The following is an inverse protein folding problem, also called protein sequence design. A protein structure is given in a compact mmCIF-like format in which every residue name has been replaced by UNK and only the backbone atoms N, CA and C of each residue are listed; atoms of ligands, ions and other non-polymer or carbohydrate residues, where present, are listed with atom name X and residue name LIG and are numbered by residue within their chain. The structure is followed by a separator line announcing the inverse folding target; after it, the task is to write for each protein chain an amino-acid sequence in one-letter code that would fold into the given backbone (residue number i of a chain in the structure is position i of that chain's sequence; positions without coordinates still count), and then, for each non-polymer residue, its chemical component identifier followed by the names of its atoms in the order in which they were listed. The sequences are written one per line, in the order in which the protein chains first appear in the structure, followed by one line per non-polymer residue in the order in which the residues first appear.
data_IF_534188542153
#
_entry.id   IF_534188542153
#
_cell.length_a   1.000
_cell.length_b   1.000
_cell.length_c   1.000
_cell.angle_alpha   90.00
_cell.angle_beta   90.00
_cell.angle_gamma   90.00
#
_symmetry.space_group_name_H-M   'P 1'
#
loop_
_entity.id
_entity.type
_entity.pdbx_description
1 polymer ?
#
# COMPACT_ATOMS: atom_id res chain seq x y z
N UNK A 1 17.92 4.92 16.36
CA UNK A 1 16.87 4.17 17.42
C UNK A 1 17.01 2.65 17.14
N UNK A 2 17.40 1.89 17.07
CA UNK A 2 17.10 0.60 16.77
C UNK A 2 15.96 -0.04 17.20
N UNK A 3 14.67 -0.12 16.67
CA UNK A 3 13.70 -0.78 16.90
C UNK A 3 13.75 -2.24 16.61
N UNK A 4 13.69 -3.16 17.54
CA UNK A 4 13.58 -4.35 17.67
C UNK A 4 12.04 -5.59 17.18
N UNK A 5 11.91 -5.44 15.77
CA UNK A 5 10.32 -5.91 15.55
C UNK A 5 10.63 -7.65 16.29
N UNK A 6 9.99 -7.66 17.19
CA UNK A 6 10.00 -9.25 18.13
C UNK A 6 8.62 -9.91 17.32
N UNK A 7 9.24 -10.66 16.54
CA UNK A 7 8.45 -11.77 16.07
C UNK A 7 8.85 -12.80 16.75
N UNK A 8 6.61 -12.72 17.24
CA UNK A 8 6.65 -13.88 18.27
C UNK A 8 6.51 -15.12 17.43
N UNK A 9 6.96 -16.29 16.92
CA UNK A 9 6.17 -17.47 16.32
C UNK A 9 6.04 -18.31 17.21
N UNK A 10 4.47 -18.98 17.17
CA UNK A 10 3.94 -19.88 18.41
C UNK A 10 5.21 -20.72 18.11
N UNK A 11 5.94 -21.28 19.13
CA UNK A 11 6.24 -22.56 19.09
C UNK A 11 5.40 -23.78 19.91
N UNK A 12 5.09 -25.24 19.22
CA UNK A 12 4.36 -26.06 19.53
C UNK A 12 4.98 -26.93 20.56
N UNK A 13 3.85 -26.87 21.94
CA UNK A 13 4.05 -28.36 23.04
C UNK A 13 5.03 -27.57 24.00
N UNK A 14 4.21 -27.30 25.07
CA UNK A 14 4.36 -27.29 25.93
C UNK A 14 3.05 -27.45 27.04
N UNK A 15 2.64 -28.73 27.32
CA UNK A 15 1.68 -28.83 28.39
C UNK A 15 1.32 -28.57 29.96
N UNK A 16 0.03 -27.85 30.18
CA UNK A 16 -0.23 -27.78 31.98
C UNK A 16 -0.73 -26.67 32.32
N UNK A 17 -2.03 -27.38 31.95
CA UNK A 17 -3.55 -26.46 32.91
C UNK A 17 -4.20 -24.73 32.76
N UNK A 18 -5.10 -24.69 33.28
CA UNK A 18 -6.36 -25.39 33.21
C UNK A 18 -6.91 -24.92 32.59
N UNK A 19 -8.59 -25.56 32.40
CA UNK A 19 -9.38 -25.35 31.19
C UNK A 19 -10.53 -23.90 31.35
N UNK A 20 -9.86 -22.51 30.56
CA UNK A 20 -10.92 -22.07 30.27
C UNK A 20 -11.53 -22.29 29.22
N UNK A 21 -12.82 -22.56 29.28
CA UNK A 21 -13.60 -23.03 28.48
C UNK A 21 -13.87 -21.62 27.12
N UNK A 22 -12.83 -21.68 26.57
CA UNK A 22 -13.12 -20.31 25.42
C UNK A 22 -13.84 -21.11 24.45
N UNK A 23 -14.69 -21.03 24.22
CA UNK A 23 -15.75 -20.99 23.71
C UNK A 23 -15.15 -21.17 21.91
N UNK A 24 -14.73 -21.19 21.41
CA UNK A 24 -14.18 -21.55 19.89
C UNK A 24 -15.43 -21.19 18.80
N UNK A 25 -15.85 -20.06 18.68
CA UNK A 25 -16.47 -19.46 18.06
C UNK A 25 -16.09 -19.38 16.33
N UNK A 26 -16.38 -20.69 16.70
CA UNK A 26 -16.31 -21.51 14.70
C UNK A 26 -16.44 -20.47 13.57
N UNK A 27 -17.42 -19.49 13.82
CA UNK A 27 -18.02 -18.28 13.34
C UNK A 27 -16.54 -17.18 12.62
N UNK A 28 -15.37 -16.82 13.62
CA UNK A 28 -14.55 -16.67 13.51
C UNK A 28 -13.69 -17.73 12.60
N UNK A 29 -12.71 -16.90 11.90
CA UNK A 29 -12.10 -17.49 10.54
C UNK A 29 -10.48 -17.32 11.53
N UNK A 30 -9.64 -17.82 10.71
CA UNK A 30 -7.96 -18.28 11.45
C UNK A 30 -7.52 -17.05 10.78
N UNK A 31 -6.93 -16.49 12.14
CA UNK A 31 -6.00 -15.49 11.92
C UNK A 31 -4.73 -15.63 11.64
N UNK A 32 -4.00 -14.55 9.83
CA UNK A 32 -2.89 -15.24 9.05
C UNK A 32 -2.05 -14.51 9.54
N UNK A 33 -2.08 -13.18 9.69
CA UNK A 33 -1.65 -12.44 10.06
C UNK A 33 -1.85 -10.95 10.85
N UNK A 34 -1.38 -10.18 11.57
CA UNK A 34 -1.12 -8.77 11.75
C UNK A 34 -0.22 -7.87 12.18
N UNK A 35 -0.87 -6.62 11.95
CA UNK A 35 -0.10 -5.50 12.17
C UNK A 35 -0.58 -3.97 12.21
N UNK A 36 0.27 -3.05 13.16
CA UNK A 36 -0.20 -2.20 14.09
C UNK A 36 0.90 -1.25 12.90
N UNK A 37 0.72 -0.56 11.94
CA UNK A 37 1.30 0.48 10.94
C UNK A 37 0.82 1.57 10.55
N UNK A 38 1.33 3.11 10.59
CA UNK A 38 0.89 4.11 9.82
C UNK A 38 1.07 3.93 8.08
N UNK A 39 -0.01 3.84 7.93
CA UNK A 39 -0.24 3.87 6.43
C UNK A 39 0.32 4.76 5.46
N UNK A 40 0.77 4.15 4.01
CA UNK A 40 1.04 5.59 3.28
C UNK A 40 0.27 6.64 2.61
N UNK A 41 -1.25 6.35 2.97
CA UNK A 41 -2.01 7.69 3.56
C UNK A 41 -2.31 8.28 4.69
N UNK A 42 -0.64 8.08 5.56
CA UNK A 42 -0.85 9.22 6.66
C UNK A 42 -1.33 8.49 8.07
N UNK A 43 -2.89 7.51 7.88
CA UNK A 43 -3.23 6.82 8.93
C UNK A 43 -2.78 6.03 9.72
N UNK A 44 -2.90 5.53 10.73
CA UNK A 44 -2.79 4.55 11.63
C UNK A 44 -3.71 3.65 11.54
N UNK A 45 -3.33 2.21 10.98
CA UNK A 45 -3.95 1.04 11.04
C UNK A 45 -3.90 0.13 11.91
N UNK A 46 -4.58 -0.64 12.33
CA UNK A 46 -4.79 -2.23 13.05
C UNK A 46 -4.99 -2.80 11.61
N UNK A 47 -4.42 -3.79 10.88
CA UNK A 47 -4.10 -4.74 10.20
C UNK A 47 -4.36 -5.77 10.57
N UNK A 48 -5.40 -6.43 10.11
CA UNK A 48 -5.14 -8.05 10.45
C UNK A 48 -5.98 -8.80 9.13
N UNK A 49 -5.56 -10.46 8.90
CA UNK A 49 -5.55 -11.02 7.66
C UNK A 49 -6.20 -12.62 8.61
N UNK A 50 -7.61 -12.78 7.28
CA UNK A 50 -8.31 -13.93 8.39
C UNK A 50 -8.36 -14.81 7.20
N UNK A 51 -8.36 -15.72 7.51
CA UNK A 51 -8.70 -17.01 6.97
C UNK A 51 -10.06 -17.95 7.32
N UNK A 52 -11.53 -17.98 6.30
CA UNK A 52 -12.59 -18.40 6.56
C UNK A 52 -12.72 -19.51 5.08
N UNK A 53 -12.49 -20.59 5.81
CA UNK A 53 -12.63 -21.68 4.97
C UNK A 53 -11.85 -21.55 3.55
N UNK A 54 -12.07 -21.26 2.59
CA UNK A 54 -11.49 -20.56 1.23
C UNK A 54 -11.53 -19.09 0.98
N UNK A 55 -11.99 -18.45 1.51
CA UNK A 55 -12.26 -16.96 1.87
C UNK A 55 -11.00 -16.34 2.12
N UNK A 56 -9.91 -15.71 2.30
CA UNK A 56 -9.00 -14.79 2.88
C UNK A 56 -9.95 -13.14 3.17
N UNK A 57 -9.52 -12.49 3.70
CA UNK A 57 -10.08 -11.20 4.26
C UNK A 57 -9.33 -10.42 4.90
N UNK A 58 -9.02 -9.06 4.72
CA UNK A 58 -7.97 -8.27 5.21
C UNK A 58 -9.50 -7.44 5.61
N UNK A 59 -9.05 -7.44 7.39
CA UNK A 59 -9.78 -6.67 8.38
C UNK A 59 -8.86 -5.26 9.19
N UNK A 60 -9.67 -3.80 9.03
CA UNK A 60 -8.61 -2.94 8.93
C UNK A 60 -9.30 -2.36 10.01
N UNK A 61 -8.85 -1.28 10.92
CA UNK A 61 -9.63 -0.17 11.71
C UNK A 61 -8.42 0.84 11.66
N UNK A 62 -9.10 2.15 12.03
CA UNK A 62 -8.25 3.61 12.25
C UNK A 62 -8.07 3.38 13.54
N UNK A 63 -6.95 3.25 14.47
CA UNK A 63 -6.30 3.77 15.73
C UNK A 63 -5.97 5.45 16.12
N UNK A 64 -6.59 5.44 17.37
CA UNK A 64 -7.47 4.48 18.37
C UNK A 64 -8.87 4.31 17.84
N UNK A 65 -9.75 5.35 17.14
CA UNK A 65 -10.75 5.25 17.15
C UNK A 65 -11.31 4.92 15.46
N UNK A 66 -12.00 4.16 15.07
CA UNK A 66 -12.20 3.42 13.96
C UNK A 66 -13.52 2.53 13.90
N UNK A 67 -14.55 2.55 13.02
CA UNK A 67 -15.16 1.10 12.68
C UNK A 67 -14.25 0.35 11.89
N UNK A 68 -14.42 -1.17 11.85
CA UNK A 68 -13.54 -2.02 11.10
C UNK A 68 -14.28 -2.51 10.03
N UNK A 69 -13.34 -1.91 8.92
CA UNK A 69 -13.53 -2.07 7.79
C UNK A 69 -12.89 -3.71 7.09
N UNK A 70 -13.87 -4.32 6.15
CA UNK A 70 -13.37 -5.89 5.71
C UNK A 70 -13.64 -5.70 4.18
N UNK A 71 -12.56 -6.38 3.61
CA UNK A 71 -12.44 -6.48 2.32
C UNK A 71 -11.69 -7.69 2.35
N UNK A 72 -12.51 -8.55 1.29
CA UNK A 72 -12.18 -9.81 0.79
C UNK A 72 -11.37 -9.26 -0.74
N UNK A 73 -10.44 -10.41 0.22
CA UNK A 73 -9.19 -10.54 -0.98
C UNK A 73 -9.27 -11.23 -1.97
N UNK A 74 -9.49 -11.10 -3.54
CA UNK A 74 -9.50 -11.80 -4.62
C UNK A 74 -8.55 -12.66 -4.68
N UNK A 75 -8.72 -13.73 -5.69
CA UNK A 75 -7.75 -14.41 -6.17
C UNK A 75 -6.26 -13.84 -6.85
N UNK A 76 -7.21 -12.62 -7.59
CA UNK A 76 -6.14 -12.04 -8.27
C UNK A 76 -5.38 -10.99 -7.89
N UNK A 77 -5.95 -10.66 -6.50
CA UNK A 77 -4.82 -9.59 -5.39
C UNK A 77 -3.80 -10.66 -5.02
N UNK A 78 -4.17 -12.25 -4.31
CA UNK A 78 -3.41 -12.93 -3.88
C UNK A 78 -2.47 -13.06 -4.70
N UNK A 79 -2.33 -13.36 -6.07
CA UNK A 79 -1.62 -13.52 -6.85
C UNK A 79 -0.65 -12.41 -7.04
N UNK A 80 -0.71 -11.58 -7.05
CA UNK A 80 -0.01 -10.15 -7.38
C UNK A 80 0.98 -9.79 -5.95
N UNK A 81 0.33 -10.77 -4.48
CA UNK A 81 1.19 -10.77 -3.84
C UNK A 81 2.65 -11.56 -4.18
N UNK A 82 3.91 -11.09 -3.44
CA UNK A 82 5.25 -11.76 -2.87
C UNK A 82 4.70 -12.70 -2.56
N UNK A 83 5.26 -14.26 -3.35
CA UNK A 83 5.43 -15.54 -2.20
C UNK A 83 5.78 -15.53 -1.19
N UNK A 84 6.85 -14.90 -0.95
CA UNK A 84 7.81 -15.40 -0.03
C UNK A 84 7.12 -14.52 1.32
N UNK A 85 6.89 -13.40 1.07
CA UNK A 85 6.14 -12.46 2.08
C UNK A 85 5.44 -11.44 1.76
N UNK A 86 3.38 -12.32 1.47
CA UNK A 86 2.55 -11.84 1.25
C UNK A 86 1.95 -10.88 1.76
N UNK A 87 2.26 -10.94 3.05
CA UNK A 87 0.75 -10.32 4.33
C UNK A 87 1.51 -8.73 4.02
N UNK A 88 3.26 -8.98 4.44
CA UNK A 88 4.17 -7.42 4.49
C UNK A 88 3.55 -6.55 3.11
N UNK A 89 3.45 -7.48 2.07
CA UNK A 89 3.48 -6.56 0.90
C UNK A 89 1.87 -5.66 0.59
N UNK A 90 1.20 -7.01 1.76
CA UNK A 90 -0.37 -6.68 1.45
C UNK A 90 -0.29 -5.35 2.94
N UNK A 91 -0.41 -5.45 3.68
CA UNK A 91 -0.14 -4.16 4.43
C UNK A 91 0.99 -3.09 4.09
N UNK A 92 1.70 -3.64 3.39
CA UNK A 92 2.65 -1.69 2.82
C UNK A 92 1.34 -1.30 1.48
N UNK A 93 0.65 -2.20 0.97
CA UNK A 93 -0.46 -1.63 0.06
C UNK A 93 -1.83 -1.07 0.27
N UNK A 94 -1.75 -1.53 1.94
CA UNK A 94 -3.17 -0.41 2.62
C UNK A 94 -3.37 0.73 2.80
N UNK A 95 -4.14 1.54 2.20
CA UNK A 95 -4.26 2.76 2.52
C UNK A 95 -6.07 3.35 2.88
N UNK A 96 -6.15 4.75 2.76
CA UNK A 96 -7.35 4.85 2.69
C UNK A 96 -7.69 6.02 1.87
N UNK A 97 -8.99 5.65 1.41
CA UNK A 97 -9.85 6.49 0.48
C UNK A 97 -10.79 7.30 1.35
N UNK A 98 -10.54 8.62 1.45
CA UNK A 98 -11.11 9.53 2.20
C UNK A 98 -12.68 9.75 1.70
N UNK A 99 -13.37 9.22 0.89
CA UNK A 99 -14.90 9.11 0.19
C UNK A 99 -15.28 10.24 0.22
N UNK A 100 -16.86 10.34 -0.30
CA UNK A 100 -17.56 9.43 0.58
C UNK A 100 -18.09 8.48 0.10
N UNK A 101 -18.40 7.23 0.50
CA UNK A 101 -17.90 6.97 2.77
C UNK A 101 -16.35 6.76 2.27
N UNK A 102 -16.52 6.89 3.40
CA UNK A 102 -14.32 6.68 3.94
C UNK A 102 -14.51 5.00 3.63
N UNK A 103 -13.27 4.45 3.37
CA UNK A 103 -12.90 3.68 3.17
C UNK A 103 -11.78 3.14 3.51
N UNK A 104 -10.84 1.94 4.00
CA UNK A 104 -10.21 0.87 3.63
C UNK A 104 -10.39 0.16 2.38
N UNK A 105 -8.78 0.73 1.67
CA UNK A 105 -8.83 0.34 0.43
C UNK A 105 -7.53 -0.37 0.19
N UNK A 106 -6.92 -1.53 -0.52
CA UNK A 106 -5.64 -2.16 -1.28
C UNK A 106 -5.60 -1.46 -2.34
N UNK A 107 -3.91 -0.45 -2.93
CA UNK A 107 -4.16 0.06 -3.68
C UNK A 107 -3.75 -1.12 -5.16
N UNK A 108 -4.76 -0.53 -6.24
CA UNK A 108 -4.78 -1.20 -7.37
C UNK A 108 -3.03 -0.31 -8.00
N UNK A 109 -2.55 -1.88 -8.55
CA UNK A 109 -1.42 -1.18 -9.39
C UNK A 109 -1.86 -0.87 -10.63
N UNK A 110 -1.49 0.31 -11.28
CA UNK A 110 -1.74 1.47 -12.31
C UNK A 110 -0.53 0.53 -13.12
N UNK A 111 -0.04 0.75 -13.10
CA UNK A 111 1.50 0.35 -13.92
C UNK A 111 2.59 0.07 -13.54
N UNK A 112 3.71 -0.29 -14.31
CA UNK A 112 5.69 -0.56 -13.50
C UNK A 112 6.47 -0.49 -15.15
N UNK A 113 7.06 0.54 -14.86
CA UNK A 113 8.19 0.71 -16.10
C UNK A 113 9.44 0.99 -16.13
N UNK A 114 10.10 1.55 -16.51
CA UNK A 114 11.81 1.98 -16.06
C UNK A 114 11.63 3.31 -16.55
N UNK A 115 11.99 4.26 -16.05
CA UNK A 115 12.29 5.87 -16.20
C UNK A 115 13.15 6.50 -15.73
N UNK A 116 13.89 7.00 -16.62
CA UNK A 116 15.36 8.21 -16.60
C UNK A 116 14.18 9.60 -15.69
N UNK A 117 15.04 9.16 -14.17
CA UNK A 117 13.96 10.75 -13.84
C UNK A 117 15.12 11.36 -13.08
N UNK A 118 14.26 12.87 -13.46
CA UNK A 118 15.65 14.10 -13.54
C UNK A 118 15.97 14.53 -11.73
N UNK A 119 16.69 14.86 -11.54
CA UNK A 119 17.19 15.68 -12.75
C UNK A 119 19.05 15.12 -13.17
N UNK A 120 19.43 14.20 -12.08
CA UNK A 120 20.54 13.60 -12.64
C UNK A 120 20.35 12.03 -13.73
N UNK A 121 18.92 12.14 -14.20
CA UNK A 121 18.48 11.03 -15.39
C UNK A 121 18.84 9.87 -14.75
N UNK A 122 18.79 9.79 -13.45
CA UNK A 122 18.73 8.09 -12.96
C UNK A 122 17.76 7.37 -13.25
N UNK A 123 18.14 6.04 -13.55
CA UNK A 123 17.50 5.22 -13.93
C UNK A 123 17.00 4.29 -12.88
N UNK A 124 15.21 4.34 -12.67
CA UNK A 124 14.46 3.52 -12.06
C UNK A 124 13.24 2.91 -12.39
N UNK A 125 12.80 1.28 -12.02
CA UNK A 125 12.09 0.93 -12.15
C UNK A 125 10.86 1.39 -11.41
N UNK A 126 9.86 2.05 -11.56
CA UNK A 126 8.88 2.88 -11.37
C UNK A 126 7.60 2.37 -11.42
N UNK A 127 6.91 1.90 -10.35
CA UNK A 127 5.73 1.25 -10.06
C UNK A 127 4.08 2.23 -9.22
N UNK A 128 3.47 2.35 -9.91
CA UNK A 128 2.35 3.35 -9.72
C UNK A 128 1.16 2.46 -9.12
N UNK A 129 0.51 2.98 -7.96
CA UNK A 129 -0.70 2.36 -7.04
C UNK A 129 -1.69 2.88 -6.99
N UNK A 130 -2.46 2.76 -7.43
CA UNK A 130 -4.08 3.78 -7.14
C UNK A 130 -4.89 3.19 -5.58
N UNK A 131 -5.34 4.20 -5.26
CA UNK A 131 -5.95 4.23 -3.70
C UNK A 131 -7.03 4.78 -4.48
N UNK A 132 -7.40 5.97 -4.47
CA UNK A 132 -8.36 6.56 -4.97
C UNK A 132 -8.09 7.27 -6.46
N UNK A 133 -9.25 7.72 -6.47
CA UNK A 133 -9.75 8.79 -8.03
C UNK A 133 -8.49 10.24 -7.56
N UNK A 134 -8.07 10.47 -6.22
CA UNK A 134 -6.89 11.89 -6.38
C UNK A 134 -5.63 11.24 -5.56
N UNK A 135 -5.92 9.74 -4.94
CA UNK A 135 -4.72 9.25 -4.40
C UNK A 135 -3.63 7.95 -4.78
N UNK A 136 -2.51 8.29 -4.35
CA UNK A 136 -1.49 7.20 -5.45
C UNK A 136 -0.33 7.42 -4.73
N UNK A 137 -0.08 5.98 -4.61
CA UNK A 137 1.60 5.48 -4.05
C UNK A 137 2.55 5.31 -5.39
N UNK A 138 3.67 6.23 -5.59
CA UNK A 138 4.55 5.61 -6.54
C UNK A 138 5.60 4.98 -5.58
N UNK A 139 6.42 4.09 -6.06
CA UNK A 139 7.63 3.26 -5.78
C UNK A 139 8.47 3.50 -7.07
N UNK A 140 9.73 3.30 -6.60
CA UNK A 140 10.45 3.46 -7.09
C UNK A 140 11.69 3.02 -6.82
N UNK A 141 12.52 1.85 -7.21
CA UNK A 141 13.71 1.40 -7.48
C UNK A 141 15.23 1.50 -8.33
N UNK A 142 15.83 2.68 -7.56
CA UNK A 142 17.73 3.16 -8.15
C UNK A 142 17.85 1.39 -8.76
N UNK A 143 17.82 1.26 -10.44
CA UNK A 143 18.66 0.45 -10.62
C UNK A 143 20.18 -0.01 -10.20
N UNK A 144 20.69 0.86 -10.60
CA UNK A 144 22.05 0.89 -9.76
C UNK A 144 22.64 0.86 -8.61
N UNK A 145 22.05 1.47 -7.89
CA UNK A 145 21.94 0.95 -6.26
C UNK A 145 20.74 1.05 -5.31
N UNK A 146 20.14 0.01 -6.25
CA UNK A 146 18.90 -1.33 -5.27
C UNK A 146 18.33 -0.37 -4.60
N UNK A 147 18.30 1.26 -4.31
CA UNK A 147 17.85 1.72 -3.04
C UNK A 147 16.37 1.98 -3.28
N UNK A 148 15.38 1.88 -2.36
CA UNK A 148 14.01 1.84 -3.03
C UNK A 148 13.33 3.21 -2.39
N UNK A 149 12.98 4.09 -2.87
CA UNK A 149 12.47 5.09 -2.68
C UNK A 149 10.60 5.55 -2.79
N UNK A 150 9.89 6.14 -2.15
CA UNK A 150 8.26 6.25 -2.40
C UNK A 150 7.99 7.35 -2.35
N UNK A 151 6.94 7.97 -3.00
CA UNK A 151 5.98 9.44 -2.41
C UNK A 151 4.67 8.88 -2.61
N UNK A 152 3.76 9.10 -1.50
CA UNK A 152 2.29 9.37 -1.59
C UNK A 152 2.09 10.75 -2.37
N UNK A 153 1.61 10.56 -3.46
CA UNK A 153 0.42 11.90 -4.00
C UNK A 153 -0.76 11.97 -3.24
N UNK A 154 -0.88 12.85 -2.72
CA UNK A 154 -2.72 12.30 -1.85
C UNK A 154 -3.17 14.21 -2.27
N UNK A 155 -4.81 14.00 -2.02
CA UNK A 155 -5.35 15.44 -2.47
C UNK A 155 -5.32 16.58 -2.41
N UNK A 156 -4.23 16.95 -1.18
CA UNK A 156 -3.25 18.25 -1.20
C UNK A 156 -2.41 18.69 -2.62
N UNK A 157 -2.04 17.99 -2.31
CA UNK A 157 -0.87 17.90 -4.13
C UNK A 157 -1.06 17.91 -5.39
N UNK A 158 -2.40 17.74 -5.21
CA UNK A 158 -3.30 17.92 -6.56
C UNK A 158 -4.10 18.94 -6.96
N UNK A 159 -3.27 19.78 -8.05
CA UNK A 159 -3.73 20.66 -8.66
C UNK A 159 -5.00 20.76 -9.59
N UNK A 160 -6.28 21.52 -9.69
CA UNK A 160 -7.12 21.12 -10.59
C UNK A 160 -6.34 20.55 -12.15
N UNK A 161 -6.05 21.12 -12.46
CA UNK A 161 -5.11 21.08 -14.26
C UNK A 161 -4.77 19.20 -13.43
N UNK A 162 -4.36 19.17 -12.68
CA UNK A 162 -3.77 17.58 -12.79
C UNK A 162 -5.01 16.90 -12.61
N UNK A 163 -5.80 17.25 -12.16
CA UNK A 163 -7.14 16.28 -11.63
C UNK A 163 -7.87 16.44 -13.06
N UNK A 164 -8.06 17.16 -13.93
CA UNK A 164 -8.49 17.42 -15.05
C UNK A 164 -7.41 16.32 -15.98
N UNK A 165 -6.58 16.30 -15.72
CA UNK A 165 -5.63 15.42 -17.03
C UNK A 165 -5.89 14.38 -16.86
N UNK A 166 -5.86 13.75 -15.38
CA UNK A 166 -6.36 12.80 -14.78
C UNK A 166 -7.57 11.63 -15.11
N UNK A 167 -8.10 12.88 -15.39
CA UNK A 167 -9.87 12.10 -15.70
C UNK A 167 -9.99 12.07 -17.23
N UNK A 168 -8.71 12.79 -17.76
CA UNK A 168 -8.88 12.72 -19.47
C UNK A 168 -7.89 11.41 -19.50
N UNK A 169 -7.40 10.60 -18.98
CA UNK A 169 -6.70 9.60 -18.93
C UNK A 169 -7.63 8.22 -19.51
N UNK A 170 -7.74 7.88 -20.41
CA UNK A 170 -8.45 6.62 -21.17
C UNK A 170 -8.75 4.86 -20.42
N UNK A 171 -7.16 5.15 -20.14
CA UNK A 171 -6.38 3.76 -19.70
C UNK A 171 -5.65 3.75 -18.53
N UNK A 172 -5.14 3.04 -18.20
CA UNK A 172 -4.01 2.96 -16.64
C UNK A 172 -2.31 2.80 -17.23
N UNK A 173 -2.37 3.03 -18.95
CA UNK A 173 -1.02 3.26 -19.48
C UNK A 173 -1.13 4.86 -19.22
N UNK A 174 -2.02 5.37 -20.06
CA UNK A 174 -2.26 6.56 -19.87
C UNK A 174 -1.62 7.63 -18.86
N UNK A 175 -2.73 7.10 -17.61
CA UNK A 175 -2.49 7.83 -16.18
C UNK A 175 -0.95 7.25 -15.83
N UNK A 176 -0.12 6.34 -15.99
CA UNK A 176 0.84 6.07 -15.19
C UNK A 176 1.89 6.89 -16.21
N UNK A 177 1.53 7.43 -17.25
CA UNK A 177 2.57 7.84 -17.69
C UNK A 177 2.49 9.52 -17.65
N UNK A 178 1.31 10.06 -17.26
CA UNK A 178 1.10 11.38 -16.90
C UNK A 178 1.89 11.43 -15.13
N UNK A 179 1.76 10.38 -14.38
CA UNK A 179 2.14 10.52 -13.50
C UNK A 179 3.65 10.27 -13.14
N UNK A 180 4.39 9.65 -14.02
CA UNK A 180 5.79 9.18 -13.87
C UNK A 180 6.25 10.88 -14.90
N UNK A 181 5.81 11.78 -15.31
CA UNK A 181 6.04 12.75 -16.06
C UNK A 181 6.66 14.00 -14.42
N UNK A 182 5.13 13.74 -14.18
CA UNK A 182 5.59 14.57 -12.71
C UNK A 182 6.77 14.08 -11.57
N UNK A 183 7.48 13.06 -11.74
CA UNK A 183 8.71 12.78 -10.62
C UNK A 183 9.80 13.23 -11.03
N UNK A 184 10.20 13.11 -9.74
CA UNK A 184 12.20 13.50 -9.93
C UNK A 184 12.22 12.78 -8.60
N UNK A 185 13.99 12.68 -8.81
CA UNK A 185 14.36 11.93 -7.79
C UNK A 185 15.90 12.44 -7.69
N UNK A 186 16.45 12.85 -6.15
CA UNK A 186 17.41 12.68 -5.90
C UNK A 186 18.70 12.58 -4.45
N UNK A 187 19.37 11.38 -5.47
CA UNK A 187 20.05 10.34 -4.94
C UNK A 187 20.38 10.50 -3.56
N UNK A 188 20.91 11.88 -3.25
CA UNK A 188 21.34 12.51 -2.09
C UNK A 188 20.43 12.36 -0.73
N UNK A 189 19.33 12.80 -1.13
CA UNK A 189 18.19 12.82 -0.09
C UNK A 189 17.25 11.04 0.01
N UNK A 190 17.63 10.77 -0.82
CA UNK A 190 17.07 8.98 -1.19
C UNK A 190 15.50 9.02 -1.90
N UNK A 191 15.27 10.93 -1.84
CA UNK A 191 13.69 11.32 -1.77
C UNK A 191 13.64 11.11 -3.09
N UNK A 192 12.42 10.16 -3.79
CA UNK A 192 11.41 10.43 -4.63
C UNK A 192 10.42 11.70 -4.20
N UNK A 193 10.37 12.65 -5.74
CA UNK A 193 9.45 13.58 -4.92
C UNK A 193 8.37 13.80 -6.38
N UNK A 194 7.11 14.43 -6.48
CA UNK A 194 6.06 14.62 -6.97
C UNK A 194 5.86 16.07 -7.61
N UNK A 195 5.87 16.32 -8.63
CA UNK A 195 5.67 18.05 -9.08
C UNK A 195 4.46 18.07 -9.69
N UNK A 196 3.24 18.17 -9.58
CA UNK A 196 2.19 18.50 -10.35
C UNK A 196 2.33 18.94 -11.52
N UNK A 197 2.84 20.35 -11.29
CA UNK A 197 3.05 21.44 -12.34
C UNK A 197 4.23 20.70 -13.51
N UNK A 198 5.06 19.95 -13.03
CA UNK A 198 5.90 18.89 -14.24
C UNK A 198 5.04 17.86 -15.11
N UNK A 199 4.24 17.42 -14.22
CA UNK A 199 3.50 16.47 -14.70
C UNK A 199 2.24 17.01 -15.80
N UNK A 200 2.38 18.35 -15.73
CA UNK A 200 0.97 19.52 -16.40
C UNK A 200 1.44 19.83 -17.74
N UNK A 201 3.20 19.53 -17.93
CA UNK A 201 3.84 20.65 -18.71
C UNK A 201 3.62 19.63 -19.81
N UNK A 202 3.43 19.69 -21.27
CA UNK A 202 2.72 19.39 -22.49
C UNK A 202 4.19 19.81 -23.51
#
# INVERSE_FOLDING_TARGET
VKVHETYARPVPGAAGGPAGSGQADASKGEQLASVTQKSKTGEQLKLEVFRKGQDTELRAREVPKGEECRVKLTEEVLKELDKEDPWTELFSRVGVDPGPPRRIVVASQIGQGEASLPPAGTSMLITTFRYSADRYLISGMDLNAGTLAEVTVAEDGMTPQLKSKIAACKDNSSLYNLLVRGLSFEAGSSGLSFRAASACQS
#
